data_IF_563052125812
#
_entry.id   IF_563052125812
#
_cell.length_a   1.000
_cell.length_b   1.000
_cell.length_c   1.000
_cell.angle_alpha   90.00
_cell.angle_beta   90.00
_cell.angle_gamma   90.00
#
_symmetry.space_group_name_H-M   'P 1'
#
loop_
_entity.id
_entity.type
_entity.pdbx_description
1 polymer ?
#
# COMPACT_ATOMS: atom_id res chain seq x y z
N UNK A 1 34.24 13.99 -5.67
CA UNK A 1 34.16 13.18 -4.82
C UNK A 1 33.00 12.28 -5.97
N UNK A 2 33.52 11.04 -6.42
CA UNK A 2 32.64 10.46 -7.11
C UNK A 2 31.53 9.53 -6.68
N UNK A 3 30.54 9.48 -6.85
CA UNK A 3 29.60 8.81 -6.24
C UNK A 3 29.03 7.71 -6.99
N UNK A 4 29.90 6.53 -6.07
CA UNK A 4 29.77 5.07 -6.70
C UNK A 4 28.31 4.96 -6.60
N UNK A 5 27.80 4.43 -8.50
CA UNK A 5 26.43 3.67 -8.34
C UNK A 5 26.60 2.38 -7.91
N UNK A 6 25.84 2.27 -6.88
CA UNK A 6 25.23 1.13 -6.08
C UNK A 6 24.70 0.07 -6.84
N UNK A 7 25.33 -0.74 -7.03
CA UNK A 7 25.22 -1.97 -8.07
C UNK A 7 23.92 -2.34 -7.92
N UNK A 8 22.99 -2.40 -8.80
CA UNK A 8 21.55 -3.72 -8.81
C UNK A 8 22.27 -4.68 -8.67
N UNK A 9 21.65 -4.79 -8.15
CA UNK A 9 21.33 -6.90 -7.59
C UNK A 9 20.76 -7.03 -8.71
N UNK A 10 20.80 -8.07 -9.34
CA UNK A 10 20.18 -9.11 -10.26
C UNK A 10 18.64 -9.31 -9.35
N UNK A 11 17.38 -8.91 -9.65
CA UNK A 11 16.26 -9.44 -9.24
C UNK A 11 16.09 -10.59 -9.83
N UNK A 12 15.90 -11.60 -8.64
CA UNK A 12 15.15 -13.39 -9.51
C UNK A 12 13.96 -12.48 -10.27
N UNK A 13 13.63 -13.20 -11.47
CA UNK A 13 12.56 -13.51 -12.26
C UNK A 13 11.47 -13.94 -11.78
N UNK A 14 10.20 -12.82 -11.33
CA UNK A 14 9.35 -13.56 -10.86
C UNK A 14 8.76 -13.42 -8.96
N UNK A 15 9.72 -12.56 -8.18
CA UNK A 15 9.75 -12.44 -7.28
C UNK A 15 9.25 -10.70 -6.78
N UNK A 16 8.21 -10.36 -6.14
CA UNK A 16 7.91 -9.09 -5.41
C UNK A 16 8.68 -8.52 -5.17
N UNK A 17 8.85 -6.96 -4.85
CA UNK A 17 9.33 -6.16 -4.00
C UNK A 17 8.85 -5.02 -3.44
N UNK A 18 8.60 -4.70 -2.38
CA UNK A 18 8.79 -3.12 -2.05
C UNK A 18 9.54 -2.48 -2.00
N UNK A 19 9.45 -0.65 -2.65
CA UNK A 19 9.91 0.02 -2.85
C UNK A 19 9.71 1.33 -2.52
N UNK A 20 10.09 1.99 -2.24
CA UNK A 20 9.68 3.46 -2.17
C UNK A 20 8.96 4.11 -3.07
N UNK A 21 7.69 4.78 -3.48
CA UNK A 21 7.63 5.45 -4.63
C UNK A 21 8.52 6.36 -5.26
N UNK A 22 8.87 6.21 -6.62
CA UNK A 22 9.71 6.90 -7.38
C UNK A 22 9.40 7.00 -8.66
N UNK A 23 9.55 8.97 -8.93
CA UNK A 23 9.00 8.71 -10.86
C UNK A 23 9.97 8.37 -11.69
N UNK A 24 10.99 7.09 -11.52
CA UNK A 24 11.40 6.63 -12.91
C UNK A 24 10.32 5.09 -13.28
N UNK A 25 9.70 4.85 -12.62
CA UNK A 25 8.21 4.51 -13.19
C UNK A 25 7.07 4.74 -13.61
N UNK A 26 7.42 6.24 -13.58
CA UNK A 26 6.47 6.94 -14.48
C UNK A 26 5.48 6.34 -15.19
N UNK A 27 6.48 5.42 -16.54
CA UNK A 27 5.50 5.09 -17.81
C UNK A 27 4.92 3.62 -17.69
N UNK A 28 5.48 2.78 -16.47
CA UNK A 28 4.73 1.55 -15.93
C UNK A 28 3.62 1.49 -15.40
N UNK A 29 3.93 2.93 -14.38
CA UNK A 29 2.48 3.61 -13.20
C UNK A 29 1.74 4.12 -14.39
N UNK A 30 1.74 4.42 -15.40
CA UNK A 30 0.76 5.01 -16.55
C UNK A 30 -0.08 4.23 -17.04
N UNK A 31 1.01 2.44 -17.44
CA UNK A 31 0.44 1.69 -18.20
C UNK A 31 -0.83 0.81 -17.30
N UNK A 32 -0.23 0.44 -15.67
CA UNK A 32 -1.13 0.10 -14.59
C UNK A 32 -2.41 0.98 -15.00
N UNK A 33 -2.35 2.41 -14.71
CA UNK A 33 -3.69 3.44 -14.72
C UNK A 33 -4.33 3.33 -15.43
N UNK A 34 -4.17 2.92 -16.79
CA UNK A 34 -4.75 2.10 -17.96
C UNK A 34 -5.82 1.43 -17.72
N UNK A 35 -5.51 0.46 -16.96
CA UNK A 35 -5.29 -0.95 -16.97
C UNK A 35 -6.86 -1.09 -15.69
N UNK A 36 -6.93 0.08 -15.24
CA UNK A 36 -7.41 0.25 -13.42
C UNK A 36 -8.91 1.18 -14.61
N UNK A 37 -8.80 1.80 -15.41
CA UNK A 37 -9.70 2.26 -15.83
C UNK A 37 -10.08 4.01 -15.42
N UNK A 38 -10.60 4.65 -16.02
CA UNK A 38 -10.68 5.87 -15.48
C UNK A 38 -11.80 6.30 -14.41
N UNK A 39 -11.70 7.55 -13.46
CA UNK A 39 -12.36 7.17 -12.31
C UNK A 39 -12.27 5.99 -11.13
N UNK A 40 -11.49 4.84 -11.32
CA UNK A 40 -11.12 3.75 -10.19
C UNK A 40 -10.40 4.18 -9.39
N UNK A 41 -10.77 4.26 -7.97
CA UNK A 41 -9.96 4.29 -6.86
C UNK A 41 -8.86 2.83 -6.75
N UNK A 42 -7.75 3.67 -6.29
CA UNK A 42 -6.42 2.53 -6.64
C UNK A 42 -6.22 2.39 -4.89
N UNK A 43 -6.78 1.77 -4.13
CA UNK A 43 -6.43 1.38 -2.78
C UNK A 43 -4.80 1.28 -2.17
N UNK A 44 -4.14 1.84 -1.62
CA UNK A 44 -3.06 2.27 -1.31
C UNK A 44 -2.12 3.12 -1.97
N UNK A 45 -2.69 2.88 -2.87
CA UNK A 45 -2.03 4.53 -3.57
C UNK A 45 -1.42 5.55 -2.80
N UNK A 46 -2.45 5.71 -2.23
CA UNK A 46 -2.81 7.60 -1.62
C UNK A 46 -2.71 8.47 -2.93
N UNK A 47 -3.03 8.35 -4.06
CA UNK A 47 -3.87 9.24 -5.13
C UNK A 47 -5.09 9.48 -4.79
N UNK A 48 -4.79 11.41 -4.63
CA UNK A 48 -6.13 12.13 -4.96
C UNK A 48 -6.68 12.63 -5.94
N UNK A 49 -7.62 13.19 -6.29
CA UNK A 49 -8.27 14.00 -7.53
C UNK A 49 -7.68 14.63 -7.69
N UNK A 50 -6.87 15.51 -6.74
CA UNK A 50 -6.39 16.70 -7.13
C UNK A 50 -4.86 16.39 -7.67
N UNK A 51 -4.17 15.67 -7.59
CA UNK A 51 -3.15 15.03 -7.83
C UNK A 51 -3.10 14.87 -9.67
N UNK A 52 -2.38 15.95 -10.36
CA UNK A 52 -2.00 16.38 -11.69
C UNK A 52 -0.96 14.93 -11.81
N UNK A 53 -0.95 13.74 -12.32
CA UNK A 53 -0.68 12.61 -12.64
C UNK A 53 -0.35 11.99 -13.71
N UNK A 54 -1.30 13.10 -14.59
CA UNK A 54 -1.20 12.67 -16.16
C UNK A 54 0.56 13.70 -17.30
N UNK A 55 0.79 14.28 -16.28
CA UNK A 55 2.08 14.78 -16.57
C UNK A 55 3.18 14.18 -15.66
N UNK A 56 4.47 14.62 -16.44
CA UNK A 56 5.33 14.02 -15.87
C UNK A 56 6.20 14.52 -14.10
N UNK A 57 5.85 15.88 -14.28
CA UNK A 57 6.34 16.50 -13.40
C UNK A 57 5.04 16.59 -12.61
N UNK A 58 3.65 16.63 -12.51
CA UNK A 58 2.99 16.33 -11.34
C UNK A 58 3.20 14.71 -10.36
N UNK A 59 3.55 14.00 -11.43
CA UNK A 59 3.53 12.69 -10.68
C UNK A 59 4.61 12.79 -9.91
N UNK A 60 5.46 13.71 -10.29
CA UNK A 60 7.12 13.30 -9.76
C UNK A 60 6.60 14.32 -7.90
N UNK A 61 5.83 15.37 -7.95
CA UNK A 61 5.34 16.26 -7.48
C UNK A 61 4.07 15.14 -6.25
N UNK A 62 3.06 14.44 -6.68
CA UNK A 62 2.96 13.25 -5.99
C UNK A 62 3.77 12.32 -5.28
N UNK A 63 4.85 11.50 -6.15
CA UNK A 63 5.45 10.88 -5.07
C UNK A 63 6.39 11.59 -4.27
N UNK A 64 6.64 12.51 -3.92
CA UNK A 64 7.11 13.75 -3.24
C UNK A 64 6.45 13.68 -1.88
N UNK A 65 4.91 13.76 -2.56
CA UNK A 65 4.33 13.93 -1.38
C UNK A 65 3.99 12.54 -0.81
N UNK A 66 3.98 11.46 -1.31
CA UNK A 66 4.11 10.21 -0.63
C UNK A 66 4.90 9.59 0.08
N UNK A 67 6.47 10.08 -0.31
CA UNK A 67 7.70 10.52 0.22
C UNK A 67 7.66 10.89 2.02
N UNK A 68 7.18 12.39 1.77
CA UNK A 68 6.89 13.08 2.97
C UNK A 68 6.16 12.60 4.04
N UNK A 69 4.86 11.78 3.73
CA UNK A 69 3.86 11.50 4.29
C UNK A 69 4.50 10.11 5.02
N UNK A 70 5.52 9.42 4.88
CA UNK A 70 6.40 8.82 6.36
C UNK A 70 7.09 9.36 7.17
N UNK A 71 7.70 10.50 6.39
CA UNK A 71 8.50 11.57 7.63
C UNK A 71 7.69 11.88 8.93
N UNK A 72 7.93 11.78 10.35
CA UNK A 72 6.83 11.77 11.58
C UNK A 72 7.59 13.33 11.87
N UNK A 73 8.94 13.19 11.20
CA UNK A 73 9.27 14.93 11.71
C UNK A 73 8.70 15.82 11.41
N UNK A 74 7.91 15.66 10.08
CA UNK A 74 7.38 17.16 9.45
C UNK A 74 5.59 16.88 10.25
N UNK A 75 5.55 17.77 10.50
CA UNK A 75 3.46 18.01 10.97
C UNK A 75 2.71 17.09 9.69
N UNK A 76 1.96 16.35 10.31
CA UNK A 76 0.82 15.76 9.29
C UNK A 76 0.06 16.76 8.46
N UNK A 77 -0.39 16.42 7.33
CA UNK A 77 -1.70 17.16 7.05
C UNK A 77 -2.53 17.67 7.83
N UNK A 78 -3.26 18.34 7.51
CA UNK A 78 -4.28 18.51 8.27
C UNK A 78 -5.78 17.36 8.38
N UNK A 79 -6.72 16.66 9.10
CA UNK A 79 -7.38 15.92 8.80
C UNK A 79 -6.71 14.56 8.72
N UNK A 80 -5.39 14.51 8.17
CA UNK A 80 -4.62 12.90 7.90
C UNK A 80 -3.94 12.86 9.05
N UNK A 81 -2.94 11.42 9.01
CA UNK A 81 -2.11 10.63 9.17
C UNK A 81 -0.84 10.65 8.85
N UNK A 82 0.16 10.29 9.48
CA UNK A 82 1.43 9.77 8.53
C UNK A 82 0.88 8.20 8.14
N UNK A 83 1.87 7.91 6.95
CA UNK A 83 1.63 7.01 5.98
C UNK A 83 2.60 6.57 5.53
N UNK A 84 3.24 5.23 5.47
CA UNK A 84 4.39 5.00 4.57
C UNK A 84 3.79 4.37 3.51
N UNK A 85 4.03 4.71 2.15
CA UNK A 85 3.59 3.92 1.37
C UNK A 85 5.16 3.11 0.46
N UNK A 86 4.57 1.72 -0.23
CA UNK A 86 5.34 1.15 -1.10
C UNK A 86 4.95 1.14 -2.16
N UNK A 87 5.27 0.94 -3.28
CA UNK A 87 5.00 0.34 -4.78
C UNK A 87 5.74 -0.88 -4.61
N UNK A 88 5.06 -1.93 -5.39
CA UNK A 88 4.71 -3.26 -5.20
C UNK A 88 5.11 -3.36 -6.84
N UNK A 89 6.83 -3.86 -6.99
CA UNK A 89 7.24 -3.95 -8.37
C UNK A 89 7.80 -5.25 -8.50
N UNK A 90 7.63 -5.44 -9.85
CA UNK A 90 8.49 -6.72 -10.47
C UNK A 90 9.60 -6.36 -11.23
N UNK A 91 10.60 -6.65 -11.06
CA UNK A 91 11.70 -5.64 -12.03
C UNK A 91 11.36 -4.14 -12.49
N UNK A 92 11.00 -4.04 -13.48
CA UNK A 92 10.84 -2.89 -13.62
C UNK A 92 9.64 -2.25 -14.06
N UNK A 93 8.56 -3.27 -13.61
CA UNK A 93 7.24 -3.27 -13.70
C UNK A 93 6.18 -2.64 -12.38
N UNK A 94 5.68 -1.50 -12.54
CA UNK A 94 4.61 -1.38 -11.63
C UNK A 94 3.84 -2.20 -11.13
N UNK A 95 3.25 -2.88 -10.26
CA UNK A 95 2.27 -3.94 -9.59
C UNK A 95 0.80 -3.59 -8.97
N UNK A 96 1.49 -2.83 -8.22
CA UNK A 96 0.57 -2.36 -7.18
C UNK A 96 1.14 -1.51 -6.49
N UNK A 97 0.27 -1.01 -5.59
CA UNK A 97 0.73 -0.73 -3.84
C UNK A 97 0.05 -1.11 -2.63
N UNK A 98 0.89 -0.91 -1.71
CA UNK A 98 0.65 -0.88 -0.52
C UNK A 98 0.92 0.17 0.54
N UNK A 99 0.01 0.60 1.30
CA UNK A 99 0.31 1.54 2.69
C UNK A 99 0.26 1.25 3.42
N UNK A 100 0.60 1.44 4.45
CA UNK A 100 0.86 1.79 6.15
C UNK A 100 0.47 2.99 6.96
N UNK A 101 -0.77 3.19 7.19
CA UNK A 101 -1.09 4.38 8.01
C UNK A 101 -1.00 4.42 9.80
N UNK A 102 -0.25 5.02 10.30
CA UNK A 102 0.83 4.78 11.11
C UNK A 102 -0.16 4.79 12.62
N UNK A 103 -1.05 5.46 12.53
CA UNK A 103 -2.00 5.71 13.88
C UNK A 103 -3.58 5.52 12.76
N UNK A 104 -4.43 5.65 13.52
CA UNK A 104 -6.09 5.45 13.07
C UNK A 104 -6.90 7.19 13.65
N UNK A 105 -7.31 7.66 12.99
CA UNK A 105 -8.19 8.64 13.18
C UNK A 105 -9.94 8.30 13.04
N UNK A 106 -10.78 8.86 13.23
CA UNK A 106 -12.08 8.40 13.20
C UNK A 106 -12.76 8.12 12.01
N UNK A 107 -12.12 8.42 10.89
CA UNK A 107 -12.46 8.08 9.93
C UNK A 107 -11.88 6.54 9.46
N UNK A 108 -10.57 6.75 9.56
CA UNK A 108 -9.58 5.20 9.41
C UNK A 108 -10.44 4.41 10.30
N UNK A 109 -10.57 4.64 11.58
CA UNK A 109 -11.66 3.49 12.55
C UNK A 109 -12.67 3.24 12.32
N UNK A 110 -13.36 3.84 11.50
CA UNK A 110 -14.64 3.75 10.42
C UNK A 110 -14.39 3.03 9.49
N UNK A 111 -13.84 3.42 8.38
CA UNK A 111 -13.78 2.60 7.10
C UNK A 111 -12.53 2.50 6.46
N UNK A 112 -11.38 3.35 7.09
CA UNK A 112 -10.23 3.03 6.20
C UNK A 112 -8.88 2.04 6.66
N UNK A 113 -8.98 2.02 7.68
CA UNK A 113 -8.16 0.71 8.23
C UNK A 113 -6.56 1.36 8.29
N UNK A 114 -6.26 0.73 8.74
CA UNK A 114 -3.90 0.91 9.10
C UNK A 114 -3.58 0.70 7.59
N UNK A 115 -3.86 -0.38 6.83
CA UNK A 115 -3.24 -1.07 5.40
C UNK A 115 -4.42 -0.56 4.32
N UNK A 116 -4.10 -0.04 3.05
CA UNK A 116 -4.48 -0.26 2.27
C UNK A 116 -4.18 -0.94 1.31
N UNK A 117 -4.32 -1.59 -0.12
CA UNK A 117 -3.86 -1.98 -1.17
C UNK A 117 -4.36 -1.91 -1.96
N UNK A 118 -3.68 -2.28 -3.31
CA UNK A 118 -4.34 -2.84 -4.68
C UNK A 118 -3.04 -2.73 -5.75
N UNK A 119 -3.62 -4.23 -6.37
CA UNK A 119 -2.92 -4.38 -7.41
C UNK A 119 -3.33 -4.69 -8.73
N UNK A 120 -2.79 -3.70 -10.03
CA UNK A 120 -2.89 -3.57 -11.23
C UNK A 120 -4.01 -5.11 -11.71
N UNK A 121 -4.85 -4.95 -12.95
CA UNK A 121 -5.52 -5.91 -13.39
C UNK A 121 -4.88 -7.24 -13.82
N UNK A 122 -3.92 -6.87 -14.68
CA UNK A 122 -3.07 -7.99 -15.23
C UNK A 122 -2.41 -8.78 -14.71
N UNK A 123 -2.27 -8.10 -13.19
CA UNK A 123 -1.33 -9.04 -11.99
C UNK A 123 -2.01 -9.59 -11.06
N UNK A 124 -3.43 -9.67 -11.07
CA UNK A 124 -4.34 -10.02 -9.79
C UNK A 124 -3.95 -11.96 -10.23
N UNK A 125 -4.36 -12.56 -9.03
CA UNK A 125 -4.41 -14.22 -8.99
C UNK A 125 -3.37 -14.24 -9.07
N UNK A 126 -2.20 -13.59 -8.86
CA UNK A 126 -0.93 -14.25 -8.85
C UNK A 126 -0.19 -14.47 -7.20
N UNK A 127 -0.82 -14.04 -6.35
CA UNK A 127 -0.78 -13.89 -4.79
C UNK A 127 0.00 -13.00 -4.42
N UNK A 128 0.32 -11.71 -5.19
CA UNK A 128 0.50 -10.63 -5.37
C UNK A 128 0.28 -9.51 -3.66
N UNK A 129 -0.55 -9.21 -4.00
CA UNK A 129 -1.75 -8.70 -2.45
C UNK A 129 -1.29 -9.40 -1.50
N UNK A 130 -1.74 -11.21 -1.33
CA UNK A 130 -1.20 -11.83 -0.07
C UNK A 130 0.60 -11.32 0.03
N UNK A 131 1.44 -11.50 -0.59
CA UNK A 131 2.76 -11.75 -0.44
C UNK A 131 2.95 -10.29 -0.01
N UNK A 132 2.55 -9.15 -0.29
CA UNK A 132 2.38 -7.61 -0.40
C UNK A 132 2.08 -7.49 1.37
N UNK A 133 0.73 -7.45 1.79
CA UNK A 133 0.25 -7.71 2.96
C UNK A 133 1.24 -8.43 4.29
N UNK A 134 1.59 -9.85 3.66
CA UNK A 134 2.54 -10.60 4.75
C UNK A 134 4.25 -9.52 4.81
N UNK A 135 4.15 -8.69 4.02
CA UNK A 135 5.74 -8.01 3.69
C UNK A 135 5.44 -6.87 5.04
N UNK A 136 4.25 -6.30 5.12
CA UNK A 136 3.86 -4.90 5.65
C UNK A 136 3.80 -5.04 7.07
N UNK A 137 2.86 -6.26 7.57
CA UNK A 137 2.63 -6.89 9.14
C UNK A 137 3.85 -6.87 10.28
N UNK A 138 5.00 -7.05 9.82
CA UNK A 138 6.42 -7.23 10.30
C UNK A 138 6.74 -5.82 10.75
N UNK A 139 6.49 -4.36 9.16
CA UNK A 139 6.93 -3.19 9.50
C UNK A 139 5.83 -2.83 10.52
N UNK A 140 4.62 -3.01 10.09
CA UNK A 140 3.54 -2.56 11.56
C UNK A 140 3.78 -2.44 12.62
N UNK A 141 4.18 -3.93 13.25
CA UNK A 141 4.83 -4.97 14.46
C UNK A 141 5.80 -3.64 14.90
N UNK A 142 7.08 -3.76 13.73
CA UNK A 142 8.12 -2.87 14.17
C UNK A 142 7.91 -1.55 14.71
N UNK A 143 6.89 -0.81 14.17
CA UNK A 143 6.41 0.10 14.62
C UNK A 143 5.68 0.19 16.30
N UNK A 144 5.30 -0.25 16.80
CA UNK A 144 4.85 -0.80 18.09
C UNK A 144 3.24 -1.36 17.95
N UNK A 145 3.08 -1.30 16.66
CA UNK A 145 1.43 -1.83 16.57
C UNK A 145 1.48 -3.03 17.08
N UNK A 146 0.37 -3.05 18.29
CA UNK A 146 -0.24 -4.48 18.65
C UNK A 146 -1.04 -5.24 17.67
N UNK A 147 -1.78 -4.56 16.74
CA UNK A 147 -2.63 -4.69 16.12
C UNK A 147 -2.80 -4.09 14.78
N UNK A 148 -3.43 -4.32 13.21
CA UNK A 148 -3.83 -3.49 12.49
C UNK A 148 -5.32 -3.79 12.08
N UNK A 149 -5.97 -2.73 11.79
CA UNK A 149 -7.57 -2.91 11.16
C UNK A 149 -7.08 -2.94 10.15
N UNK A 150 -7.75 -3.97 9.35
CA UNK A 150 -7.80 -3.84 7.45
C UNK A 150 -9.26 -3.60 6.97
N UNK A 151 -9.90 -3.17 6.29
CA UNK A 151 -11.10 -2.97 6.06
C UNK A 151 -11.41 -3.37 4.45
N UNK A 152 -12.03 -3.88 3.72
CA UNK A 152 -12.87 -3.87 1.98
C UNK A 152 -14.06 -4.11 2.13
N UNK A 153 -14.34 -3.50 0.74
CA UNK A 153 -15.85 -3.85 0.39
C UNK A 153 -16.30 -4.91 0.78
N UNK A 154 -18.06 -5.45 1.54
CA UNK A 154 -18.31 -6.27 1.50
C UNK A 154 -18.86 -7.39 0.12
N UNK A 155 -18.73 -6.85 -0.98
CA UNK A 155 -18.74 -7.67 -2.15
C UNK A 155 -17.20 -8.01 -2.40
N UNK A 156 -16.17 -7.45 -2.08
CA UNK A 156 -14.53 -7.84 -2.00
C UNK A 156 -13.95 -9.23 -1.81
N UNK A 157 -14.57 -9.95 -2.35
CA UNK A 157 -14.15 -11.60 -1.99
C UNK A 157 -13.14 -11.85 -1.51
N UNK A 158 -12.00 -10.95 -2.79
CA UNK A 158 -10.61 -11.46 -2.96
C UNK A 158 -10.14 -10.49 -1.62
N UNK A 159 -10.06 -9.88 -1.37
CA UNK A 159 -9.61 -8.48 -0.31
C UNK A 159 -9.67 -9.14 1.19
N UNK A 160 -10.66 -10.54 0.97
CA UNK A 160 -11.37 -10.44 2.18
C UNK A 160 -10.20 -12.14 2.58
N UNK A 161 -10.37 -13.05 1.61
CA UNK A 161 -9.21 -14.18 1.27
C UNK A 161 -8.10 -13.40 1.60
N UNK A 162 -7.75 -12.59 1.25
CA UNK A 162 -6.06 -12.03 1.27
C UNK A 162 -5.54 -11.41 3.41
N UNK A 163 -6.76 -10.81 3.71
CA UNK A 163 -6.93 -10.35 5.38
C UNK A 163 -6.93 -11.81 5.90
N UNK A 164 -7.69 -12.82 5.71
CA UNK A 164 -7.99 -14.14 6.42
C UNK A 164 -6.84 -14.78 6.64
N UNK A 165 -5.99 -15.00 5.38
CA UNK A 165 -4.78 -15.97 5.18
C UNK A 165 -4.06 -15.12 6.05
N UNK A 166 -3.55 -13.96 6.40
CA UNK A 166 -3.07 -13.48 6.94
C UNK A 166 -3.40 -12.96 8.88
N UNK A 167 -4.51 -14.26 9.10
CA UNK A 167 -5.37 -14.00 10.95
C UNK A 167 -5.89 -13.01 10.86
N UNK A 168 -6.38 -11.89 9.80
CA UNK A 168 -7.61 -11.78 10.46
C UNK A 168 -9.39 -12.18 10.62
N UNK A 169 -8.96 -11.65 12.00
CA UNK A 169 -10.53 -11.95 12.09
C UNK A 169 -11.89 -10.61 12.27
N UNK A 170 -13.11 -11.23 11.43
CA UNK A 170 -14.04 -10.21 10.94
C UNK A 170 -14.39 -9.55 12.32
N UNK A 171 -14.53 -7.97 12.78
CA UNK A 171 -14.59 -7.55 13.76
C UNK A 171 -16.55 -7.51 13.31
N UNK A 172 -16.82 -6.71 12.49
CA UNK A 172 -18.30 -6.14 11.66
C UNK A 172 -18.27 -6.25 10.25
N UNK A 173 -19.44 -6.19 10.06
CA UNK A 173 -19.54 -5.35 8.11
C UNK A 173 -20.42 -3.96 8.70
N UNK A 174 -20.90 -3.41 8.52
CA UNK A 174 -21.62 -1.30 8.25
C UNK A 174 -21.27 -1.16 7.28
N UNK A 175 -22.27 -0.25 7.29
CA UNK A 175 -22.29 0.48 5.94
C UNK A 175 -20.92 1.97 6.41
N UNK A 176 -20.74 2.71 5.48
CA UNK A 176 -19.70 3.72 6.14
C UNK A 176 -19.56 4.77 4.69
N UNK A 177 -18.97 5.50 4.73
CA UNK A 177 -18.53 6.41 3.80
C UNK A 177 -18.78 6.05 2.52
N UNK A 178 -17.69 4.87 2.55
CA UNK A 178 -16.86 4.05 1.15
C UNK A 178 -18.10 3.11 0.84
N UNK A 179 -19.31 3.20 1.30
CA UNK A 179 -20.78 1.78 1.16
C UNK A 179 -20.13 1.21 2.29
N UNK A 180 -21.13 -0.23 1.93
CA UNK A 180 -21.08 -1.55 2.93
C UNK A 180 -19.50 -2.36 3.23
N UNK A 181 -18.97 -2.10 4.30
CA UNK A 181 -17.54 -2.68 4.64
C UNK A 181 -17.49 -3.52 5.57
N UNK A 182 -16.54 -5.05 5.13
CA UNK A 182 -15.67 -5.64 6.18
C UNK A 182 -14.66 -5.09 6.79
N UNK A 183 -14.88 -4.94 8.08
CA UNK A 183 -13.59 -4.59 9.31
C UNK A 183 -12.82 -5.85 9.87
N UNK A 184 -11.97 -5.90 10.00
CA UNK A 184 -11.00 -6.68 10.30
C UNK A 184 -9.80 -7.00 10.90
N UNK A 185 -9.10 -7.38 12.11
CA UNK A 185 -8.13 -6.90 13.08
C UNK A 185 -7.40 -8.10 12.91
N UNK A 186 -6.17 -7.89 12.48
CA UNK A 186 -5.09 -9.02 12.51
C UNK A 186 -3.93 -8.85 14.06
N UNK A 187 -3.71 -9.61 14.59
CA UNK A 187 -2.84 -9.60 15.94
C UNK A 187 -1.21 -9.72 15.45
N UNK A 188 -0.50 -9.00 15.99
CA UNK A 188 1.01 -8.88 15.37
C UNK A 188 1.75 -9.78 16.07
N UNK A 189 1.71 -9.94 17.49
CA UNK A 189 2.43 -10.23 18.08
C UNK A 189 2.44 -11.52 17.57
N UNK A 190 2.15 -12.59 16.79
CA UNK A 190 2.01 -13.48 16.21
C UNK A 190 2.48 -13.88 15.06
N UNK A 191 3.34 -12.76 14.44
CA UNK A 191 3.62 -12.66 13.17
C UNK A 191 5.26 -13.17 13.21
N UNK A 192 5.44 -13.99 12.19
CA UNK A 192 6.97 -14.71 12.22
C UNK A 192 7.83 -13.18 11.23
N UNK A 193 8.90 -13.10 11.79
CA UNK A 193 9.82 -12.30 11.90
C UNK A 193 9.78 -12.08 10.03
N UNK A 194 10.32 -10.58 9.76
CA UNK A 194 10.20 -10.40 8.00
C UNK A 194 11.26 -10.96 7.52
N UNK A 195 11.00 -12.34 6.43
CA UNK A 195 11.96 -12.47 5.60
C UNK A 195 11.85 -11.89 4.65
N UNK A 196 13.21 -10.60 4.32
CA UNK A 196 13.40 -10.26 3.02
C UNK A 196 13.41 -8.89 3.24
N UNK A 197 14.30 -8.00 2.17
CA UNK A 197 14.86 -6.80 2.68
C UNK A 197 13.66 -5.43 2.02
N UNK A 198 13.25 -4.58 2.85
CA UNK A 198 12.50 -3.97 2.61
C UNK A 198 13.44 -3.01 2.23
N UNK A 199 13.12 -1.82 1.26
CA UNK A 199 14.09 -0.59 0.40
C UNK A 199 13.31 0.33 0.64
#
# INVERSE_FOLDING_TARGET
MTWHRAGRRANLPGVPELIAPTAELYASWLAAREEWGPGTHQDGSGLRPADDVDAAAGFATWVDRLRRQGDESLPAEEGRVHATHWWIVEQDSYLGAISLRHRLNDFLLRAGGHIGYGVRPSARGRGVATWALGAVLPLAAARGLDRVLITCADGNAASARVIERHGGVLEDVRDTELGRTRRYWITLSDQPAASGPVR
#
